data_IF_664752524874
#
_entry.id   IF_664752524874
#
_cell.length_a   1.000
_cell.length_b   1.000
_cell.length_c   1.000
_cell.angle_alpha   90.00
_cell.angle_beta   90.00
_cell.angle_gamma   90.00
#
_symmetry.space_group_name_H-M   'P 1'
#
loop_
_entity.id
_entity.type
_entity.pdbx_description
1 polymer ?
#
# COMPACT_ATOMS: atom_id res chain seq x y z
N UNK A 1 -17.01 75.43 47.17
CA UNK A 1 -18.24 74.21 47.36
C UNK A 1 -18.42 73.90 45.22
N UNK A 2 -18.36 75.23 45.04
CA UNK A 2 -18.65 74.50 43.17
C UNK A 2 -17.63 73.84 42.32
N UNK A 3 -16.60 74.44 42.56
CA UNK A 3 -14.48 73.33 41.81
C UNK A 3 -14.58 72.19 42.22
N UNK A 4 -15.12 71.51 43.51
CA UNK A 4 -15.11 70.12 43.91
C UNK A 4 -15.59 69.67 42.62
N UNK A 5 -16.93 69.81 42.63
CA UNK A 5 -18.42 68.92 41.23
C UNK A 5 -18.16 68.63 40.46
N UNK A 6 -17.04 70.53 39.60
CA UNK A 6 -16.76 70.51 38.61
C UNK A 6 -15.59 69.41 38.36
N UNK A 7 -14.58 69.27 39.01
CA UNK A 7 -13.39 68.15 38.61
C UNK A 7 -13.92 66.63 39.23
N UNK A 8 -15.13 66.21 39.83
CA UNK A 8 -15.51 64.71 40.08
C UNK A 8 -16.20 64.36 38.48
N UNK A 9 -16.90 65.97 38.04
CA UNK A 9 -17.93 65.28 37.19
C UNK A 9 -17.08 65.00 35.47
N UNK A 10 -15.67 65.90 35.49
CA UNK A 10 -14.93 65.63 34.56
C UNK A 10 -14.46 64.36 34.94
N UNK A 11 -13.72 63.99 35.79
CA UNK A 11 -13.06 62.58 36.36
C UNK A 11 -13.85 61.56 35.86
N UNK A 12 -15.05 61.47 36.60
CA UNK A 12 -16.48 60.69 35.74
C UNK A 12 -15.95 60.31 34.52
N UNK A 13 -16.24 61.59 33.28
CA UNK A 13 -16.26 61.54 32.23
C UNK A 13 -15.33 60.43 31.68
N UNK A 14 -14.05 61.37 32.58
CA UNK A 14 -12.39 60.46 31.78
C UNK A 14 -12.70 58.88 31.95
N UNK A 15 -12.92 58.85 33.21
CA UNK A 15 -13.58 56.98 33.23
C UNK A 15 -14.44 56.54 32.30
N UNK A 16 -15.52 56.83 32.13
CA UNK A 16 -16.19 56.64 31.05
C UNK A 16 -15.83 56.49 29.84
N UNK A 17 -14.86 57.04 29.27
CA UNK A 17 -14.67 57.23 27.71
C UNK A 17 -13.24 56.41 27.82
N UNK A 18 -12.44 55.93 29.23
CA UNK A 18 -11.27 54.96 29.28
C UNK A 18 -12.15 53.25 29.25
N UNK A 19 -13.42 52.83 30.13
CA UNK A 19 -14.40 51.69 29.85
C UNK A 19 -14.63 51.85 28.58
N UNK A 20 -15.32 52.79 28.01
CA UNK A 20 -15.50 52.75 26.34
C UNK A 20 -14.54 52.07 25.89
N UNK A 21 -13.41 52.96 25.58
CA UNK A 21 -12.47 52.55 24.65
C UNK A 21 -11.64 51.23 25.21
N UNK A 22 -11.52 50.35 26.39
CA UNK A 22 -11.51 49.24 26.47
C UNK A 22 -12.42 48.10 26.28
N UNK A 23 -13.44 48.79 26.56
CA UNK A 23 -15.03 48.00 25.71
C UNK A 23 -14.72 47.62 24.43
N UNK A 24 -14.69 48.41 23.42
CA UNK A 24 -14.16 48.68 22.16
C UNK A 24 -13.37 47.69 21.75
N UNK A 25 -11.71 47.97 22.06
CA UNK A 25 -11.07 47.29 22.02
C UNK A 25 -11.08 45.70 21.99
N UNK A 26 -11.82 45.55 22.95
CA UNK A 26 -11.84 43.84 23.23
C UNK A 26 -12.88 43.36 22.15
N UNK A 27 -14.02 44.13 21.98
CA UNK A 27 -14.60 43.81 21.39
C UNK A 27 -14.12 43.68 19.63
N UNK A 28 -13.22 44.47 19.14
CA UNK A 28 -12.61 44.47 18.13
C UNK A 28 -11.55 43.19 18.06
N UNK A 29 -11.15 43.25 19.05
CA UNK A 29 -10.32 42.17 19.42
C UNK A 29 -10.84 40.43 19.41
N UNK A 30 -11.95 40.43 19.74
CA UNK A 30 -12.94 39.27 19.91
C UNK A 30 -13.17 39.37 18.47
N UNK A 31 -13.75 40.28 18.07
CA UNK A 31 -14.22 39.75 16.25
C UNK A 31 -12.61 39.30 15.41
N UNK A 32 -11.80 40.13 15.64
CA UNK A 32 -10.37 39.69 14.95
C UNK A 32 -10.35 37.91 15.33
N UNK A 33 -10.46 37.59 16.39
CA UNK A 33 -10.18 36.01 16.68
C UNK A 33 -11.17 35.16 16.22
N UNK A 34 -12.33 35.73 16.05
CA UNK A 34 -13.66 34.62 15.39
C UNK A 34 -13.22 34.67 13.74
N UNK A 35 -12.99 36.13 13.34
CA UNK A 35 -12.61 35.79 11.87
C UNK A 35 -11.41 34.88 11.42
N UNK A 36 -10.53 34.99 11.97
CA UNK A 36 -9.08 34.13 12.15
C UNK A 36 -9.62 32.72 12.03
N UNK A 37 -10.55 31.91 13.29
CA UNK A 37 -11.18 30.81 13.37
C UNK A 37 -11.96 30.62 12.19
N UNK A 38 -12.86 31.43 12.02
CA UNK A 38 -13.24 31.22 10.94
C UNK A 38 -12.47 31.06 9.84
N UNK A 39 -11.40 31.80 8.75
CA UNK A 39 -10.85 31.54 8.00
C UNK A 39 -10.09 30.28 8.11
N UNK A 40 -9.35 29.55 9.06
CA UNK A 40 -9.01 28.80 9.57
C UNK A 40 -9.73 27.17 9.34
N UNK A 41 -11.11 27.69 9.65
CA UNK A 41 -11.90 26.60 9.50
C UNK A 41 -12.12 26.08 7.98
N UNK A 42 -12.31 27.37 7.43
CA UNK A 42 -12.82 27.30 6.03
C UNK A 42 -11.62 26.70 5.30
N UNK A 43 -10.23 27.18 5.57
CA UNK A 43 -9.42 26.51 4.38
C UNK A 43 -9.09 24.75 4.93
N UNK A 44 -9.57 24.53 6.58
CA UNK A 44 -9.51 23.24 6.96
C UNK A 44 -10.61 22.52 5.69
N UNK A 45 -11.88 22.94 5.49
CA UNK A 45 -12.75 22.23 5.26
C UNK A 45 -12.49 22.31 3.58
N UNK A 46 -11.97 23.51 3.08
CA UNK A 46 -11.53 23.09 1.74
C UNK A 46 -10.45 21.70 1.35
N UNK A 47 -9.80 21.92 2.04
CA UNK A 47 -8.60 20.92 1.69
C UNK A 47 -9.59 19.67 2.01
N UNK A 48 -9.67 19.55 3.61
CA UNK A 48 -10.87 18.29 3.30
C UNK A 48 -11.90 17.59 2.25
N UNK A 49 -12.54 18.46 1.59
CA UNK A 49 -13.31 18.66 0.43
C UNK A 49 -12.57 18.09 -0.92
N UNK A 50 -11.68 18.78 -1.10
CA UNK A 50 -10.50 18.84 -2.16
C UNK A 50 -9.72 16.81 -1.83
N UNK A 51 -9.61 16.70 -0.95
CA UNK A 51 -9.19 15.19 -0.62
C UNK A 51 -9.87 13.99 -0.84
N UNK A 52 -11.35 14.63 -0.36
CA UNK A 52 -12.70 13.52 -0.80
C UNK A 52 -12.89 13.88 -2.15
N UNK A 53 -12.57 14.69 -2.71
CA UNK A 53 -13.03 14.41 -4.31
C UNK A 53 -12.05 13.95 -5.04
N UNK A 54 -10.62 14.33 -4.48
CA UNK A 54 -9.25 13.23 -5.11
C UNK A 54 -9.72 11.92 -5.02
N UNK A 55 -10.27 11.20 -3.78
CA UNK A 55 -10.80 10.23 -3.33
C UNK A 55 -12.09 9.57 -4.19
N UNK A 56 -12.70 10.00 -4.26
CA UNK A 56 -13.81 9.68 -5.31
C UNK A 56 -13.44 9.41 -6.49
N UNK A 57 -12.37 10.33 -7.28
CA UNK A 57 -12.07 10.29 -8.77
C UNK A 57 -11.51 9.00 -8.75
N UNK A 58 -10.91 8.94 -7.83
CA UNK A 58 -9.77 7.75 -7.75
C UNK A 58 -10.47 6.57 -7.74
N UNK A 59 -11.87 6.72 -6.82
CA UNK A 59 -12.30 5.33 -6.80
C UNK A 59 -13.59 5.05 -7.58
N UNK A 60 -13.70 6.20 -8.94
CA UNK A 60 -14.39 5.62 -9.95
C UNK A 60 -13.59 5.61 -10.90
N UNK A 61 -11.90 5.78 -11.20
CA UNK A 61 -11.34 5.26 -12.41
C UNK A 61 -11.18 3.71 -11.56
N UNK A 62 -10.50 3.58 -10.76
CA UNK A 62 -10.74 2.53 -9.83
C UNK A 62 -11.98 1.16 -10.73
N UNK A 63 -13.03 1.86 -10.18
CA UNK A 63 -14.05 1.17 -10.62
C UNK A 63 -14.17 0.83 -12.32
N UNK A 64 -13.84 1.60 -12.87
CA UNK A 64 -13.44 1.50 -14.30
C UNK A 64 -12.67 0.84 -15.17
N UNK A 65 -11.59 1.35 -14.36
CA UNK A 65 -10.65 -0.06 -14.57
C UNK A 65 -10.31 -1.49 -14.53
N UNK A 66 -11.36 -1.77 -13.29
CA UNK A 66 -11.86 -3.11 -12.82
C UNK A 66 -12.43 -3.79 -13.85
N UNK A 67 -13.56 -3.02 -14.18
CA UNK A 67 -14.05 -3.36 -15.32
C UNK A 67 -14.23 -4.24 -16.36
N UNK A 68 -13.13 -3.08 -17.03
CA UNK A 68 -11.94 -3.58 -17.97
C UNK A 68 -10.96 -4.80 -17.59
N UNK A 69 -10.54 -4.79 -16.87
CA UNK A 69 -9.80 -5.41 -16.25
C UNK A 69 -10.60 -6.82 -16.02
N UNK A 70 -11.88 -7.62 -15.72
CA UNK A 70 -12.43 -8.59 -15.26
C UNK A 70 -12.67 -8.69 -16.98
N UNK A 71 -13.19 -7.84 -17.88
CA UNK A 71 -13.73 -7.94 -19.01
C UNK A 71 -12.94 -8.55 -19.75
N UNK A 72 -11.88 -8.60 -19.78
CA UNK A 72 -10.03 -9.36 -20.87
C UNK A 72 -10.48 -10.45 -20.53
N UNK A 73 -9.86 -11.04 -19.37
CA UNK A 73 -10.21 -12.44 -18.87
C UNK A 73 -11.58 -12.95 -19.52
N UNK A 74 -12.42 -12.58 -19.06
CA UNK A 74 -13.43 -13.27 -19.80
C UNK A 74 -13.81 -13.68 -20.75
N UNK A 75 -13.56 -12.22 -21.78
CA UNK A 75 -13.08 -12.55 -23.39
C UNK A 75 -12.51 -13.66 -23.68
N UNK A 76 -11.29 -13.28 -23.23
CA UNK A 76 -10.07 -14.58 -23.43
C UNK A 76 -10.84 -15.79 -23.03
N UNK A 77 -11.55 -16.31 -21.82
CA UNK A 77 -12.21 -17.30 -21.71
C UNK A 77 -13.15 -17.71 -22.64
N UNK A 78 -14.25 -16.65 -22.97
CA UNK A 78 -15.27 -16.93 -24.25
C UNK A 78 -14.29 -17.65 -25.67
N UNK A 79 -14.08 -16.88 -26.14
CA UNK A 79 -12.76 -16.79 -27.44
C UNK A 79 -12.36 -17.95 -27.42
N UNK A 80 -11.31 -18.75 -26.20
CA UNK A 80 -11.16 -19.43 -26.27
C UNK A 80 -11.66 -21.44 -26.28
N UNK A 81 -13.29 -21.25 -25.90
CA UNK A 81 -14.59 -21.63 -25.88
C UNK A 81 -14.88 -21.81 -27.23
N UNK A 82 -15.05 -20.78 -28.16
CA UNK A 82 -15.60 -20.57 -29.60
C UNK A 82 -14.22 -21.41 -30.32
N UNK A 83 -13.10 -21.31 -29.65
CA UNK A 83 -11.74 -22.05 -31.23
C UNK A 83 -11.72 -23.13 -30.43
N UNK A 84 -12.17 -23.60 -29.73
CA UNK A 84 -12.26 -25.30 -28.94
C UNK A 84 -13.07 -25.84 -29.47
N UNK A 85 -14.27 -24.94 -29.75
CA UNK A 85 -15.85 -25.71 -30.74
C UNK A 85 -15.27 -25.57 -31.80
N UNK A 86 -14.63 -24.77 -32.42
CA UNK A 86 -14.41 -25.03 -33.95
C UNK A 86 -13.38 -25.95 -34.10
N UNK A 87 -12.43 -25.94 -33.39
CA UNK A 87 -11.52 -27.51 -33.30
C UNK A 87 -11.87 -28.44 -32.77
N UNK A 88 -13.08 -29.10 -32.43
CA UNK A 88 -13.28 -30.02 -31.86
C UNK A 88 -12.22 -31.52 -31.98
N UNK A 89 -12.29 -31.57 -33.07
CA UNK A 89 -11.09 -33.11 -33.27
C UNK A 89 -9.63 -33.06 -33.05
N UNK A 90 -9.04 -31.65 -32.80
CA UNK A 90 -7.78 -31.13 -32.66
C UNK A 90 -7.87 -31.02 -31.33
N UNK A 91 -6.84 -32.64 -30.78
CA UNK A 91 -6.40 -32.78 -29.48
C UNK A 91 -5.21 -31.61 -29.12
N UNK A 92 -4.78 -31.14 -29.94
CA UNK A 92 -3.67 -30.28 -29.46
C UNK A 92 -4.15 -28.73 -29.56
N UNK A 93 -5.11 -28.51 -30.30
CA UNK A 93 -5.88 -26.94 -30.22
C UNK A 93 -6.63 -27.18 -28.77
N UNK A 94 -7.51 -28.60 -28.78
CA UNK A 94 -8.01 -28.36 -27.21
C UNK A 94 -7.52 -28.01 -26.23
N UNK A 95 -5.98 -29.09 -26.33
CA UNK A 95 -5.22 -28.71 -25.11
C UNK A 95 -4.74 -27.22 -24.67
N UNK A 96 -4.22 -26.58 -25.50
CA UNK A 96 -4.09 -25.18 -25.64
C UNK A 96 -5.14 -24.03 -25.62
N UNK A 97 -6.38 -24.62 -25.42
CA UNK A 97 -7.67 -24.35 -25.35
C UNK A 97 -7.94 -24.05 -23.96
N UNK A 98 -8.02 -24.92 -23.30
CA UNK A 98 -7.84 -25.33 -22.14
C UNK A 98 -6.62 -24.94 -21.00
N UNK A 99 -5.37 -24.19 -21.60
CA UNK A 99 -4.54 -24.15 -20.81
C UNK A 99 -4.42 -22.92 -20.88
N UNK A 100 -5.45 -21.94 -21.78
CA UNK A 100 -5.64 -20.68 -22.15
C UNK A 100 -7.04 -20.27 -20.92
N UNK A 101 -7.61 -21.11 -21.16
CA UNK A 101 -8.78 -20.74 -19.94
C UNK A 101 -8.43 -20.52 -18.78
N UNK A 102 -7.95 -21.91 -18.62
CA UNK A 102 -7.13 -22.21 -16.93
C UNK A 102 -6.24 -21.25 -16.49
N UNK A 103 -5.62 -20.45 -17.33
CA UNK A 103 -4.52 -19.45 -17.36
C UNK A 103 -5.34 -17.59 -17.23
N UNK A 104 -6.47 -17.65 -18.31
CA UNK A 104 -7.55 -16.57 -17.42
C UNK A 104 -8.11 -16.69 -16.42
N UNK A 105 -8.80 -18.01 -16.55
CA UNK A 105 -9.47 -18.01 -14.29
C UNK A 105 -8.74 -17.32 -13.68
N UNK A 106 -7.39 -18.25 -13.54
CA UNK A 106 -6.26 -18.17 -12.25
C UNK A 106 -6.38 -16.53 -12.06
N UNK A 107 -6.22 -15.59 -13.38
CA UNK A 107 -5.80 -14.19 -13.37
C UNK A 107 -7.13 -13.59 -12.70
N UNK A 108 -8.31 -13.84 -13.18
CA UNK A 108 -9.54 -13.46 -12.74
C UNK A 108 -9.72 -13.76 -11.20
N UNK A 109 -9.59 -14.77 -10.64
CA UNK A 109 -9.44 -15.12 -9.40
C UNK A 109 -8.87 -14.54 -8.66
N UNK A 110 -7.49 -14.31 -8.83
CA UNK A 110 -6.45 -13.15 -8.24
C UNK A 110 -7.10 -11.69 -8.27
N UNK A 111 -7.01 -11.65 -9.27
CA UNK A 111 -7.80 -10.11 -9.33
C UNK A 111 -9.41 -10.08 -8.39
N UNK A 112 -10.01 -10.49 -8.18
CA UNK A 112 -10.94 -10.74 -7.41
C UNK A 112 -10.33 -10.78 -6.11
N UNK A 113 -10.13 -11.50 -5.33
CA UNK A 113 -9.37 -11.31 -3.93
C UNK A 113 -8.60 -10.49 -3.98
N UNK A 114 -7.95 -9.58 -4.73
CA UNK A 114 -7.42 -8.46 -4.67
C UNK A 114 -8.19 -7.04 -4.44
N UNK A 115 -9.36 -7.20 -5.23
CA UNK A 115 -10.13 -6.25 -5.15
C UNK A 115 -11.15 -6.74 -3.28
N UNK A 116 -11.49 -7.60 -3.13
CA UNK A 116 -12.06 -8.48 -1.81
C UNK A 116 -11.18 -7.88 -0.75
N UNK A 117 -9.68 -7.82 -1.13
CA UNK A 117 -8.76 -6.92 0.05
C UNK A 117 -8.75 -5.83 -0.19
N UNK A 118 -8.72 -5.59 -0.90
CA UNK A 118 -8.62 -3.67 -1.20
C UNK A 118 -9.95 -3.46 -0.10
N UNK A 119 -11.33 -3.65 -0.10
CA UNK A 119 -12.54 -3.37 0.89
C UNK A 119 -12.02 -3.67 2.35
N UNK A 120 -11.69 -5.18 2.44
CA UNK A 120 -11.41 -5.24 3.74
C UNK A 120 -10.42 -4.03 4.53
N UNK A 121 -9.43 -3.64 3.96
CA UNK A 121 -8.59 -2.66 4.00
C UNK A 121 -8.80 -1.31 4.19
N UNK A 122 -9.87 -1.18 3.45
CA UNK A 122 -10.22 0.29 3.53
C UNK A 122 -11.51 0.42 4.86
N UNK A 123 -12.48 -0.59 5.11
CA UNK A 123 -13.07 -0.98 5.90
C UNK A 123 -12.67 -1.07 8.01
N UNK A 124 -11.58 -1.11 7.45
CA UNK A 124 -10.53 -1.60 9.06
C UNK A 124 -10.98 -2.93 9.01
N UNK A 125 -11.66 -3.94 8.42
CA UNK A 125 -11.94 -5.38 8.57
C UNK A 125 -10.73 -5.89 8.58
N UNK A 126 -9.85 -6.01 8.49
CA UNK A 126 -8.73 -6.39 8.49
C UNK A 126 -8.15 -6.97 9.88
N UNK A 127 -8.50 -8.18 10.12
CA UNK A 127 -8.48 -9.15 11.15
C UNK A 127 -6.79 -9.74 11.37
N UNK A 128 -5.74 -9.30 11.99
CA UNK A 128 -4.87 -9.96 11.97
C UNK A 128 -4.92 -10.80 13.07
N UNK A 129 -4.60 -12.29 12.24
CA UNK A 129 -4.62 -13.75 13.14
C UNK A 129 -2.97 -13.37 14.30
N UNK A 130 -3.38 -14.05 15.53
CA UNK A 130 -2.41 -13.50 16.62
C UNK A 130 -2.18 -15.14 16.89
N UNK A 131 -1.45 -15.69 16.20
CA UNK A 131 -0.74 -17.59 16.84
C UNK A 131 0.36 -17.58 16.40
N UNK A 132 1.19 -18.54 17.03
CA UNK A 132 1.46 -19.37 16.74
C UNK A 132 2.47 -19.61 15.51
N UNK A 133 3.64 -19.47 15.09
CA UNK A 133 3.99 -19.93 13.85
C UNK A 133 5.62 -20.22 13.98
N UNK A 134 5.62 -21.56 13.05
CA UNK A 134 7.56 -21.47 12.80
C UNK A 134 8.15 -20.38 11.33
N UNK A 135 8.40 -19.76 11.61
CA UNK A 135 9.39 -18.81 10.72
C UNK A 135 10.04 -19.59 9.65
N UNK A 136 10.89 -20.54 10.11
CA UNK A 136 11.65 -21.10 8.58
C UNK A 136 10.85 -22.39 8.17
N UNK A 137 9.50 -22.58 8.56
CA UNK A 137 8.54 -23.36 7.88
C UNK A 137 7.84 -22.60 6.98
N UNK A 138 7.60 -21.33 7.17
CA UNK A 138 6.57 -20.41 6.92
C UNK A 138 7.56 -19.84 5.53
N UNK A 139 8.85 -19.74 5.38
CA UNK A 139 9.55 -19.29 4.37
C UNK A 139 9.83 -20.28 3.41
N UNK A 140 10.03 -21.56 3.68
CA UNK A 140 10.28 -22.66 3.07
C UNK A 140 8.86 -23.22 2.10
N UNK A 141 7.76 -22.72 2.33
CA UNK A 141 6.76 -22.96 1.52
C UNK A 141 6.61 -21.68 0.66
N UNK A 142 7.09 -20.42 0.90
CA UNK A 142 7.35 -19.52 0.07
C UNK A 142 8.22 -19.92 -0.70
N UNK A 143 9.62 -20.24 -0.60
CA UNK A 143 10.57 -20.54 -1.24
C UNK A 143 10.26 -21.64 -2.19
N UNK A 144 9.35 -22.61 -1.70
CA UNK A 144 9.24 -23.93 -3.40
C UNK A 144 8.03 -23.18 -4.39
N UNK A 145 7.62 -22.16 -3.74
CA UNK A 145 6.34 -21.44 -4.91
C UNK A 145 7.03 -20.51 -6.09
N UNK A 146 8.36 -19.69 -5.37
CA UNK A 146 9.32 -18.37 -6.00
C UNK A 146 9.91 -19.47 -6.89
N UNK A 147 11.14 -20.71 -6.33
CA UNK A 147 11.95 -21.16 -7.09
C UNK A 147 11.05 -21.85 -8.24
N UNK A 148 10.11 -22.58 -8.24
CA UNK A 148 9.50 -22.67 -9.37
C UNK A 148 9.48 -21.77 -10.69
N UNK A 149 8.84 -20.60 -10.23
CA UNK A 149 8.44 -19.79 -10.83
C UNK A 149 9.49 -18.56 -11.53
N UNK A 150 10.54 -18.85 -10.71
CA UNK A 150 12.02 -17.78 -11.01
C UNK A 150 12.72 -18.95 -12.49
N UNK A 151 12.75 -20.48 -12.04
CA UNK A 151 13.19 -21.45 -12.90
C UNK A 151 12.52 -21.50 -14.32
N UNK A 152 11.54 -21.05 -14.16
CA UNK A 152 10.23 -20.99 -15.63
C UNK A 152 11.48 -19.86 -16.07
N UNK A 153 11.57 -18.39 -15.85
CA UNK A 153 12.50 -17.34 -16.55
C UNK A 153 13.71 -17.39 -16.59
N UNK A 154 14.49 -18.24 -15.87
CA UNK A 154 15.89 -18.28 -15.69
C UNK A 154 16.84 -17.79 -14.71
N UNK A 155 15.76 -17.17 -13.75
CA UNK A 155 16.08 -16.05 -12.87
C UNK A 155 17.15 -17.16 -11.34
N UNK A 156 17.97 -16.83 -10.97
CA UNK A 156 19.12 -17.10 -10.16
C UNK A 156 17.96 -16.72 -8.65
N UNK A 157 17.55 -17.51 -7.38
CA UNK A 157 17.36 -17.23 -6.17
C UNK A 157 18.86 -17.45 -5.47
N UNK A 158 18.90 -16.29 -4.91
CA UNK A 158 20.03 -16.74 -4.00
C UNK A 158 19.44 -16.38 -2.50
N UNK A 159 19.46 -17.06 -1.48
CA UNK A 159 18.91 -16.86 -0.14
C UNK A 159 20.68 -16.87 0.99
N UNK A 160 20.74 -15.40 1.12
CA UNK A 160 21.99 -15.51 1.92
C UNK A 160 21.44 -16.08 2.92
N UNK A 161 22.26 -16.46 4.62
CA UNK A 161 22.11 -17.01 5.27
C UNK A 161 21.34 -16.20 6.19
N UNK A 162 20.15 -16.81 6.74
CA UNK A 162 19.42 -16.40 7.97
C UNK A 162 20.00 -16.15 9.15
N UNK A 163 19.94 -15.01 9.87
CA UNK A 163 20.20 -14.29 10.65
C UNK A 163 19.12 -14.35 11.77
N UNK A 164 18.39 -15.52 12.03
CA UNK A 164 16.94 -15.13 12.94
C UNK A 164 17.75 -16.55 13.70
N UNK A 165 17.17 -16.00 15.29
CA UNK A 165 17.73 -16.77 16.27
C UNK A 165 16.21 -17.69 16.84
N UNK A 166 15.00 -16.55 16.69
CA UNK A 166 13.93 -17.35 17.40
C UNK A 166 13.26 -17.80 15.98
N UNK A 167 13.01 -18.89 16.12
CA UNK A 167 12.14 -19.50 15.25
C UNK A 167 10.40 -19.78 14.96
N UNK A 168 9.93 -19.43 16.41
CA UNK A 168 8.68 -20.14 17.04
C UNK A 168 7.98 -18.38 17.22
N UNK A 169 7.36 -17.50 16.53
CA UNK A 169 6.87 -16.27 16.53
C UNK A 169 5.58 -16.28 16.95
N UNK A 170 4.70 -15.43 17.26
CA UNK A 170 3.57 -14.93 17.67
C UNK A 170 3.40 -13.69 16.35
N UNK A 171 2.28 -13.97 15.67
CA UNK A 171 1.73 -13.08 14.32
C UNK A 171 0.39 -13.63 13.78
N UNK A 172 0.75 -12.94 12.76
CA UNK A 172 -0.27 -13.39 11.35
C UNK A 172 0.57 -14.20 9.93
N UNK A 173 0.85 -15.42 9.89
CA UNK A 173 1.56 -15.82 9.28
C UNK A 173 0.72 -15.79 7.46
N UNK A 174 -0.73 -15.70 7.71
CA UNK A 174 -1.36 -15.60 6.18
C UNK A 174 -0.76 -14.24 5.52
N UNK A 175 -0.81 -13.01 6.69
CA UNK A 175 -0.27 -11.52 6.12
C UNK A 175 1.20 -11.59 5.92
N UNK A 176 2.44 -12.58 6.94
CA UNK A 176 3.68 -12.45 6.32
C UNK A 176 3.54 -13.00 5.15
N UNK A 177 3.43 -14.20 4.71
CA UNK A 177 3.02 -15.14 3.63
C UNK A 177 2.76 -14.37 2.25
N UNK A 178 1.73 -13.62 2.12
CA UNK A 178 0.92 -12.63 1.63
C UNK A 178 2.13 -11.34 1.18
N UNK A 179 2.72 -10.54 1.99
CA UNK A 179 3.83 -9.65 1.97
C UNK A 179 4.63 -9.98 1.38
N UNK A 180 5.62 -11.07 1.75
CA UNK A 180 6.57 -11.68 1.26
C UNK A 180 6.57 -12.15 -0.06
N UNK A 181 5.08 -12.72 -0.63
CA UNK A 181 4.80 -13.26 -1.53
C UNK A 181 4.91 -12.28 -2.40
N UNK A 182 3.93 -11.00 -2.20
CA UNK A 182 3.85 -9.97 -3.61
C UNK A 182 5.62 -9.37 -4.04
N UNK A 183 6.16 -9.57 -2.82
CA UNK A 183 7.35 -8.37 -2.93
C UNK A 183 8.15 -9.69 -4.07
N UNK A 184 8.10 -10.65 -3.47
CA UNK A 184 9.07 -11.84 -4.26
C UNK A 184 8.78 -12.03 -5.78
N UNK A 185 7.48 -12.13 -6.25
CA UNK A 185 6.72 -12.48 -7.28
C UNK A 185 6.75 -11.19 -8.22
N UNK A 186 6.62 -9.92 -7.69
CA UNK A 186 7.32 -8.66 -8.35
C UNK A 186 8.73 -8.79 -8.97
N UNK A 187 9.92 -9.43 -7.77
CA UNK A 187 11.19 -9.22 -8.08
C UNK A 187 11.23 -9.89 -9.27
N UNK A 188 10.52 -11.44 -9.37
CA UNK A 188 10.38 -12.30 -10.49
C UNK A 188 9.93 -11.87 -11.66
N UNK A 189 8.51 -11.25 -11.66
CA UNK A 189 7.94 -10.76 -12.79
C UNK A 189 8.82 -9.48 -13.80
N UNK A 190 8.97 -8.39 -12.82
CA UNK A 190 10.03 -6.89 -13.36
C UNK A 190 11.51 -7.61 -13.28
N UNK A 191 12.28 -8.63 -13.02
CA UNK A 191 13.29 -9.03 -13.53
C UNK A 191 13.85 -9.08 -15.11
N UNK A 192 15.23 -8.93 -15.49
CA UNK A 192 15.73 -9.47 -16.66
C UNK A 192 15.60 -11.11 -16.81
N UNK A 193 15.95 -11.44 -17.80
CA UNK A 193 15.96 -12.70 -18.31
C UNK A 193 17.05 -13.31 -17.64
N UNK A 194 17.05 -14.06 -17.08
CA UNK A 194 18.90 -14.71 -16.51
C UNK A 194 18.92 -14.33 -15.22
N UNK A 195 18.16 -12.76 -14.51
CA UNK A 195 18.39 -12.23 -13.67
C UNK A 195 18.66 -12.63 -12.39
N UNK A 196 19.00 -12.37 -11.36
CA UNK A 196 19.43 -12.28 -9.80
C UNK A 196 18.32 -11.73 -9.50
N UNK A 197 17.85 -12.56 -7.93
CA UNK A 197 17.10 -12.13 -6.64
C UNK A 197 18.14 -12.55 -5.55
N UNK A 198 18.14 -11.60 -4.84
CA UNK A 198 18.80 -12.28 -3.59
C UNK A 198 17.96 -11.31 -2.10
N UNK A 199 17.96 -12.46 -1.42
CA UNK A 199 17.36 -12.55 -0.19
C UNK A 199 17.70 -12.40 1.24
N UNK A 200 17.89 -11.74 2.34
CA UNK A 200 17.89 -12.15 3.32
C UNK A 200 17.18 -11.57 4.34
N UNK A 201 17.63 -12.18 5.40
CA UNK A 201 16.62 -11.99 6.79
C UNK A 201 16.87 -11.99 8.05
N UNK A 202 17.06 -10.75 8.54
CA UNK A 202 17.60 -10.18 10.19
C UNK A 202 16.92 -10.39 11.29
N UNK A 203 17.33 -10.81 12.25
CA UNK A 203 16.43 -10.58 13.51
C UNK A 203 17.28 -9.15 14.08
N UNK A 204 16.44 -8.57 14.86
CA UNK A 204 16.99 -7.32 15.92
C UNK A 204 16.33 -7.13 16.66
N UNK A 205 16.27 -7.70 17.94
CA UNK A 205 16.14 -7.52 19.26
C UNK A 205 15.42 -6.14 19.28
N UNK A 206 14.44 -6.37 19.73
CA UNK A 206 13.52 -5.24 20.72
C UNK A 206 13.43 -4.92 21.96
N UNK A 207 13.25 -6.24 22.59
CA UNK A 207 12.92 -6.30 23.80
C UNK A 207 13.22 -7.70 24.33
N UNK A 208 13.02 -8.13 25.68
CA UNK A 208 13.01 -9.24 26.19
C UNK A 208 11.91 -10.21 25.27
N UNK A 209 11.06 -9.55 24.94
CA UNK A 209 9.44 -10.44 24.61
C UNK A 209 9.20 -10.41 22.99
N UNK A 210 9.96 -9.55 22.44
CA UNK A 210 9.87 -8.79 21.26
C UNK A 210 11.12 -8.56 19.99
N UNK A 211 10.67 -8.86 18.67
CA UNK A 211 11.84 -9.06 17.75
C UNK A 211 11.78 -8.48 16.76
N UNK A 212 11.95 -7.77 16.10
CA UNK A 212 11.80 -7.08 14.65
C UNK A 212 12.95 -8.07 13.50
N UNK A 213 11.73 -8.85 12.79
CA UNK A 213 12.59 -9.75 11.57
C UNK A 213 12.92 -8.35 10.29
N UNK A 214 13.78 -7.73 9.67
CA UNK A 214 14.46 -7.38 8.88
C UNK A 214 13.78 -8.41 7.44
N UNK A 215 13.41 -8.21 6.53
CA UNK A 215 13.25 -9.08 5.08
C UNK A 215 13.78 -7.97 4.51
N UNK A 216 14.93 -8.35 3.22
CA UNK A 216 15.70 -7.77 2.15
C UNK A 216 15.16 -8.33 0.96
N UNK A 217 14.84 -7.97 -0.14
CA UNK A 217 15.09 -8.54 -1.52
C UNK A 217 15.39 -7.73 -2.11
N UNK A 218 16.31 -7.91 -2.97
CA UNK A 218 17.67 -7.30 -3.62
C UNK A 218 16.96 -7.76 -5.32
N UNK A 219 16.59 -7.44 -6.37
CA UNK A 219 16.61 -7.74 -7.42
C UNK A 219 17.09 -7.02 -8.63
N UNK A 220 18.04 -7.69 -9.61
CA UNK A 220 18.70 -6.57 -10.90
C UNK A 220 17.92 -6.65 -12.06
N UNK A 221 16.94 -6.13 -11.81
CA UNK A 221 15.18 -6.15 -12.70
C UNK A 221 15.49 -5.08 -13.58
N UNK A 222 14.31 -4.49 -14.14
CA UNK A 222 14.37 -3.16 -14.63
C UNK A 222 14.27 -1.91 -13.82
N UNK A 223 14.16 -1.91 -12.56
CA UNK A 223 14.10 -1.02 -11.58
C UNK A 223 12.80 0.11 -12.04
N UNK A 224 12.83 1.04 -11.52
CA UNK A 224 11.55 1.83 -11.62
C UNK A 224 11.63 3.72 -11.71
N UNK A 225 11.29 4.46 -12.52
CA UNK A 225 11.15 5.85 -13.36
C UNK A 225 11.27 6.47 -11.47
N UNK A 226 12.23 7.54 -11.68
CA UNK A 226 11.69 8.87 -10.08
C UNK A 226 10.18 9.20 -10.35
N UNK A 227 9.46 9.05 -11.28
CA UNK A 227 8.10 9.31 -11.30
C UNK A 227 7.29 8.27 -10.88
N UNK A 228 7.44 7.00 -10.86
CA UNK A 228 6.52 6.23 -10.73
C UNK A 228 6.76 5.61 -9.12
N UNK A 229 8.47 5.96 -8.58
CA UNK A 229 8.38 5.69 -6.98
C UNK A 229 7.86 6.64 -6.17
N UNK A 230 7.60 7.94 -6.72
CA UNK A 230 6.80 8.66 -5.95
C UNK A 230 5.51 7.82 -5.56
N UNK A 231 4.47 7.21 -6.62
CA UNK A 231 3.45 6.68 -6.69
C UNK A 231 3.00 4.98 -6.49
N UNK A 232 4.43 4.47 -6.52
CA UNK A 232 4.67 3.08 -6.22
C UNK A 232 3.22 2.39 -4.96
N UNK A 233 3.01 3.49 -4.15
CA UNK A 233 2.01 2.99 -2.95
C UNK A 233 0.74 3.30 -3.20
N UNK A 234 0.51 3.54 -4.40
CA UNK A 234 -0.76 4.46 -4.40
C UNK A 234 -1.44 3.40 -5.34
N UNK A 235 -2.70 2.94 -4.83
CA UNK A 235 -3.35 1.86 -5.25
C UNK A 235 -3.66 2.02 -6.89
N UNK A 236 -3.65 0.68 -7.66
CA UNK A 236 -3.38 1.16 -9.26
C UNK A 236 -2.44 1.71 -9.88
N UNK A 237 -1.42 1.92 -8.96
CA UNK A 237 -0.03 2.49 -9.58
C UNK A 237 1.04 1.52 -10.80
N UNK A 238 1.02 2.12 -11.79
CA UNK A 238 1.70 1.32 -12.98
C UNK A 238 2.55 1.56 -13.04
N UNK A 239 4.02 1.56 -13.99
CA UNK A 239 4.71 2.38 -14.79
C UNK A 239 4.28 1.73 -16.09
N UNK A 240 3.92 3.24 -16.89
CA UNK A 240 3.02 3.49 -18.56
C UNK A 240 2.38 2.36 -18.92
N UNK A 241 1.21 2.97 -19.77
CA UNK A 241 0.83 1.76 -20.59
C UNK A 241 1.15 0.23 -21.15
N UNK A 242 2.34 0.75 -21.29
CA UNK A 242 3.39 -0.63 -22.20
C UNK A 242 3.68 -1.47 -21.23
N UNK A 243 3.73 -1.43 -20.10
CA UNK A 243 4.17 -2.51 -19.22
C UNK A 243 2.96 -3.56 -18.76
N UNK A 244 1.50 -3.09 -19.13
CA UNK A 244 0.59 -3.55 -18.92
C UNK A 244 0.32 -5.22 -19.94
N UNK A 245 0.91 -4.50 -21.19
CA UNK A 245 0.88 -6.01 -22.02
C UNK A 245 2.18 -6.74 -21.72
N UNK A 246 3.29 -6.43 -21.48
CA UNK A 246 4.51 -7.49 -21.20
C UNK A 246 4.62 -8.23 -19.74
N UNK A 247 3.89 -7.77 -19.05
CA UNK A 247 3.75 -7.53 -17.38
C UNK A 247 2.66 -8.01 -16.63
N UNK A 248 1.55 -7.79 -17.00
CA UNK A 248 0.23 -7.72 -16.36
C UNK A 248 0.12 -6.96 -14.89
N UNK A 249 -1.14 -7.34 -14.41
CA UNK A 249 -1.15 -6.89 -12.53
C UNK A 249 -2.03 -5.93 -12.78
N UNK A 250 -2.47 -5.76 -11.52
CA UNK A 250 -3.78 -4.98 -11.28
C UNK A 250 -3.14 -3.57 -10.25
N UNK A 251 -1.82 -3.51 -9.82
CA UNK A 251 -1.68 -2.33 -8.98
C UNK A 251 -1.52 -1.93 -7.80
N UNK A 252 -2.71 -3.32 -7.56
CA UNK A 252 -2.79 -3.37 -6.02
C UNK A 252 -2.11 -3.78 -5.09
N UNK A 253 -1.09 -4.64 -5.70
CA UNK A 253 -0.09 -5.74 -4.72
C UNK A 253 0.73 -4.64 -3.89
N UNK A 254 1.10 -3.66 -4.13
CA UNK A 254 1.89 -2.73 -3.07
C UNK A 254 1.71 -1.85 -2.58
N UNK A 255 0.27 -1.34 -2.36
CA UNK A 255 -0.80 -0.80 -2.10
C UNK A 255 -1.23 -1.50 -0.85
N UNK A 256 -1.91 -3.07 -0.82
CA UNK A 256 -2.17 -3.95 0.11
C UNK A 256 -1.01 -4.20 0.68
N UNK A 257 0.15 -4.22 0.44
CA UNK A 257 1.65 -4.48 1.07
C UNK A 257 1.85 -3.72 1.98
N UNK A 258 1.52 -2.45 1.71
CA UNK A 258 2.04 -1.24 2.56
C UNK A 258 1.32 -1.23 3.69
N UNK A 259 -0.15 -1.34 3.82
CA UNK A 259 -1.32 -1.33 4.41
C UNK A 259 -0.99 -2.17 5.34
N UNK A 260 -0.89 -3.50 4.65
CA UNK A 260 -0.66 -5.11 5.93
C UNK A 260 0.44 -4.62 6.73
N UNK A 261 1.82 -3.99 5.75
CA UNK A 261 3.09 -4.00 6.74
C UNK A 261 2.53 -2.62 7.84
N UNK A 262 2.11 -1.92 7.71
CA UNK A 262 1.94 -0.46 8.65
C UNK A 262 1.19 -1.35 9.82
N UNK A 263 -0.68 -1.72 9.71
CA UNK A 263 -1.34 -2.37 10.17
C UNK A 263 -0.64 -3.69 11.07
N UNK A 264 0.41 -4.13 10.72
CA UNK A 264 1.44 -4.94 12.06
C UNK A 264 1.83 -4.55 12.49
N UNK A 265 2.24 -2.96 12.57
CA UNK A 265 3.19 -2.23 13.57
C UNK A 265 4.61 -1.89 12.57
N UNK A 266 5.15 -2.21 11.47
CA UNK A 266 5.77 -2.48 10.78
C UNK A 266 6.32 -1.38 9.83
N UNK A 267 7.11 -1.31 9.07
CA UNK A 267 7.66 -0.55 8.33
C UNK A 267 8.36 -1.12 6.72
N UNK A 268 7.88 -0.04 5.69
CA UNK A 268 8.32 -0.88 4.06
C UNK A 268 8.96 0.16 3.26
N UNK A 269 9.94 0.27 3.23
CA UNK A 269 11.01 1.24 2.16
C UNK A 269 11.70 0.38 1.41
N UNK A 270 12.18 0.93 0.31
CA UNK A 270 12.94 0.62 -0.96
C UNK A 270 14.45 1.61 -1.80
N UNK A 271 14.86 1.17 -2.33
CA UNK A 271 15.93 1.69 -3.10
C UNK A 271 15.99 1.25 -4.68
N UNK A 272 16.03 1.88 -5.93
CA UNK A 272 15.42 1.72 -6.99
C UNK A 272 16.36 2.41 -7.75
N UNK A 273 16.53 2.04 -9.24
CA UNK A 273 17.62 2.64 -9.98
C UNK A 273 17.01 2.05 -11.38
N UNK A 274 16.40 2.70 -12.16
CA UNK A 274 15.54 2.11 -14.04
C UNK A 274 16.97 1.51 -14.36
N UNK A 275 16.63 0.52 -14.89
CA UNK A 275 17.84 0.02 -15.59
C UNK A 275 18.53 -0.95 -14.86
N UNK A 276 19.01 -1.03 -13.40
CA UNK A 276 19.51 -1.85 -12.40
C UNK A 276 18.84 -2.47 -12.03
N UNK A 277 17.79 -2.28 -11.16
CA UNK A 277 16.94 -3.22 -9.96
C UNK A 277 16.22 -2.31 -9.07
N UNK A 278 15.85 -2.97 -7.95
CA UNK A 278 14.97 -2.78 -7.03
C UNK A 278 15.41 -3.38 -5.62
N UNK A 279 15.92 -2.58 -4.31
CA UNK A 279 15.81 -3.53 -3.41
C UNK A 279 14.40 -3.21 -2.60
N UNK A 280 13.77 -4.04 -2.28
CA UNK A 280 12.85 -3.67 -0.71
C UNK A 280 13.16 -3.84 0.82
N UNK A 281 12.92 -3.25 1.90
CA UNK A 281 13.32 -3.44 3.23
C UNK A 281 11.91 -3.60 3.69
N UNK A 282 11.95 -4.70 4.54
CA UNK A 282 10.47 -4.44 5.54
C UNK A 282 10.73 -4.74 6.78
N UNK A 283 10.08 -4.29 7.54
CA UNK A 283 10.49 -4.88 9.57
C UNK A 283 9.25 -5.03 9.53
N UNK A 284 9.00 -6.16 10.03
CA UNK A 284 8.13 -6.51 11.13
C UNK A 284 8.28 -6.93 12.44
N UNK A 285 7.75 -6.18 13.51
CA UNK A 285 7.57 -6.52 14.94
C UNK A 285 6.76 -8.07 15.30
N UNK A 286 7.04 -8.97 16.00
CA UNK A 286 6.82 -10.33 16.36
C UNK A 286 6.95 -10.64 17.51
N UNK A 287 6.40 -11.44 18.79
CA UNK A 287 6.78 -11.61 19.75
C UNK A 287 6.86 -12.91 19.58
N UNK A 288 7.87 -13.62 20.74
CA UNK A 288 8.50 -14.73 20.68
C UNK A 288 7.68 -15.53 21.22
N UNK A 289 7.48 -16.83 20.73
CA UNK A 289 6.79 -17.91 21.68
C UNK A 289 7.71 -18.70 22.41
N UNK A 290 7.72 -18.38 23.45
CA UNK A 290 8.58 -19.73 24.65
C UNK A 290 8.05 -21.04 24.97
#
# INVERSE_FOLDING_TARGET
>A
MTSNIGIAVILYGIFVAILMTIKARSNQQYERIQKQREEEYKKELEKSAKEAKKANIAKTEFLQRMSHDIRTPINGIRGMVEVGDYYKSDIEKQSECRKKIWEASGFLLELINEVLDMGKLESEEVILERRSFNFFQLFQEIRTVIEKQARERGINIVVHKYNVIHEDLIGSPVHVKRIVMNILTNAIKYNKNNGKICIEFNEIQKNYNTIIIRFKCEDTGIGMSESFQKTIYEPFAQEKAGARTVYGGTGLGMSITKSLVEKMGGTISFESEQGVGTTFYIELPFQIDH
#
